data_IF_454172342168
#
_entry.id   IF_454172342168
#
_cell.length_a   1.000
_cell.length_b   1.000
_cell.length_c   1.000
_cell.angle_alpha   90.00
_cell.angle_beta   90.00
_cell.angle_gamma   90.00
#
_symmetry.space_group_name_H-M   'P 1'
#
loop_
_entity.id
_entity.type
_entity.pdbx_description
1 polymer ?
#
# COMPACT_ATOMS: atom_id res chain seq x y z
N UNK A 1 26.00 2.31 -26.96
CA UNK A 1 25.26 1.51 -25.78
C UNK A 1 26.11 1.51 -24.50
N UNK A 2 26.94 1.80 -24.24
CA UNK A 2 27.90 1.78 -22.78
C UNK A 2 27.28 3.31 -22.60
N UNK A 3 27.09 4.22 -23.39
CA UNK A 3 26.84 5.66 -22.48
C UNK A 3 25.70 5.73 -22.09
N UNK A 4 24.88 5.44 -23.18
CA UNK A 4 22.65 4.90 -22.41
C UNK A 4 22.60 3.65 -21.19
N UNK A 5 23.65 2.98 -21.17
CA UNK A 5 23.42 2.26 -19.68
C UNK A 5 24.01 2.54 -18.61
N UNK A 6 24.63 3.52 -18.48
CA UNK A 6 25.43 4.33 -17.78
C UNK A 6 23.90 5.68 -17.23
N UNK A 7 23.50 5.83 -17.99
CA UNK A 7 22.63 7.30 -18.05
C UNK A 7 21.51 6.36 -17.16
N UNK A 8 20.62 4.79 -17.64
CA UNK A 8 19.88 4.58 -17.24
C UNK A 8 20.17 3.97 -15.42
N UNK A 9 21.51 3.45 -15.66
CA UNK A 9 21.39 3.08 -14.24
C UNK A 9 22.07 4.29 -13.08
N UNK A 10 21.93 5.35 -13.49
CA UNK A 10 22.21 6.47 -13.07
C UNK A 10 20.83 6.93 -12.35
N UNK A 11 19.62 6.77 -13.01
CA UNK A 11 18.05 7.34 -13.18
C UNK A 11 17.97 6.20 -12.11
N UNK A 12 18.06 4.94 -12.12
CA UNK A 12 16.85 3.81 -11.35
C UNK A 12 17.85 4.34 -9.58
N UNK A 13 19.34 4.87 -9.85
CA UNK A 13 20.16 4.89 -8.36
C UNK A 13 19.58 6.39 -7.41
N UNK A 14 19.04 6.62 -8.57
CA UNK A 14 18.63 8.42 -8.03
C UNK A 14 17.04 8.19 -7.56
N UNK A 15 16.40 7.65 -7.82
CA UNK A 15 15.10 6.93 -7.75
C UNK A 15 14.72 6.10 -6.82
N UNK A 16 15.61 5.45 -6.46
CA UNK A 16 15.93 4.14 -5.34
C UNK A 16 16.49 5.57 -4.22
N UNK A 17 17.25 5.81 -3.98
CA UNK A 17 17.98 6.86 -3.60
C UNK A 17 17.05 7.83 -2.19
N UNK A 18 15.98 8.62 -3.46
CA UNK A 18 14.85 9.11 -2.79
C UNK A 18 13.78 8.60 -2.35
N UNK A 19 13.60 7.18 -2.44
CA UNK A 19 12.63 6.64 -2.17
C UNK A 19 12.99 5.88 -0.91
N UNK A 20 14.49 5.76 -0.62
CA UNK A 20 14.79 5.00 0.61
C UNK A 20 15.19 6.47 1.64
N UNK A 21 15.33 7.75 1.16
CA UNK A 21 15.82 8.66 1.70
C UNK A 21 14.60 9.11 2.74
N UNK A 22 13.30 9.17 2.14
CA UNK A 22 12.04 9.51 2.39
C UNK A 22 11.81 8.19 3.35
N UNK A 23 11.58 7.42 3.10
CA UNK A 23 11.07 6.25 3.82
C UNK A 23 12.09 5.68 5.04
N UNK A 24 13.07 6.09 5.14
CA UNK A 24 13.93 5.59 6.22
C UNK A 24 13.70 7.14 7.04
N UNK A 25 13.66 8.28 6.78
CA UNK A 25 13.72 9.93 7.40
C UNK A 25 12.49 9.28 8.17
N UNK A 26 11.24 8.85 7.46
CA UNK A 26 9.93 8.38 8.15
C UNK A 26 9.84 7.22 8.59
N UNK A 27 10.32 6.33 8.89
CA UNK A 27 10.04 5.31 9.11
C UNK A 27 8.92 4.76 9.58
N UNK A 28 7.84 4.39 9.03
CA UNK A 28 6.35 4.35 9.47
C UNK A 28 6.46 2.97 10.05
N UNK A 29 7.27 1.84 10.59
CA UNK A 29 7.35 0.81 11.49
C UNK A 29 6.80 1.37 12.46
N UNK A 30 8.15 2.38 12.98
CA UNK A 30 7.87 2.96 14.32
C UNK A 30 6.94 3.70 14.73
N UNK A 31 5.73 4.27 13.96
CA UNK A 31 4.70 5.10 14.34
C UNK A 31 4.01 4.74 15.76
N UNK A 32 2.95 5.59 16.45
CA UNK A 32 2.90 5.46 17.46
C UNK A 32 1.91 4.30 17.24
N UNK A 33 0.58 4.66 16.14
CA UNK A 33 -0.23 3.51 16.06
C UNK A 33 0.56 2.26 15.31
N UNK A 34 1.20 1.41 14.81
CA UNK A 34 2.22 0.68 14.40
C UNK A 34 2.66 -0.04 15.50
N UNK A 35 3.33 0.82 16.52
CA UNK A 35 3.95 0.22 17.67
C UNK A 35 2.91 -0.63 18.82
N UNK A 36 1.68 0.35 18.50
CA UNK A 36 0.00 0.30 19.68
C UNK A 36 0.08 -1.37 19.09
N UNK A 37 -0.25 -1.18 17.98
CA UNK A 37 -0.62 -2.32 17.30
C UNK A 37 0.03 -4.01 17.57
N UNK A 38 1.21 -3.42 16.90
CA UNK A 38 2.41 -4.28 17.26
C UNK A 38 2.45 -5.24 18.93
N UNK A 39 2.06 -3.94 19.78
CA UNK A 39 1.89 -4.47 21.46
C UNK A 39 1.22 -5.30 21.73
N UNK A 40 -0.46 -5.59 20.51
CA UNK A 40 -1.58 -6.25 20.94
C UNK A 40 -2.59 -5.21 21.83
N UNK A 41 -2.46 -3.74 21.79
CA UNK A 41 -3.08 -2.86 22.91
C UNK A 41 -4.14 -2.23 22.13
N UNK A 42 -4.79 -2.77 20.87
CA UNK A 42 -5.98 -2.83 20.38
C UNK A 42 -7.37 -3.84 20.87
N UNK A 43 -8.54 -3.48 20.87
CA UNK A 43 -9.85 -4.42 20.72
C UNK A 43 -9.56 -5.16 19.44
N UNK A 44 -10.28 -6.08 19.29
CA UNK A 44 -10.46 -7.31 18.60
C UNK A 44 -11.48 -6.60 18.13
N UNK A 45 -12.04 -5.92 18.20
CA UNK A 45 -13.55 -4.56 17.90
C UNK A 45 -12.26 -3.64 17.16
N UNK A 46 -11.71 -2.88 17.53
CA UNK A 46 -10.99 -1.96 16.90
C UNK A 46 -10.04 -2.79 15.50
N UNK A 47 -9.78 -3.81 15.73
CA UNK A 47 -9.24 -4.26 14.45
C UNK A 47 -10.07 -4.42 13.63
N UNK A 48 -11.05 -5.05 14.06
CA UNK A 48 -12.24 -5.40 12.78
C UNK A 48 -12.95 -4.40 12.25
N UNK A 49 -12.93 -2.77 12.64
CA UNK A 49 -13.28 -1.28 12.16
C UNK A 49 -11.64 -1.12 11.26
N UNK A 50 -10.97 -1.21 12.17
CA UNK A 50 -9.49 -1.14 11.16
C UNK A 50 -9.82 -2.02 9.52
N UNK A 51 -9.98 -2.99 9.94
CA UNK A 51 -10.38 -4.06 8.41
C UNK A 51 -11.06 -3.70 7.44
N UNK A 52 -12.47 -3.33 8.55
CA UNK A 52 -13.78 -2.40 7.19
C UNK A 52 -13.36 -1.44 6.62
N UNK A 53 -12.23 -0.57 7.63
CA UNK A 53 -11.72 0.67 6.43
C UNK A 53 -10.95 0.39 5.68
N UNK A 54 -10.13 -0.52 5.60
CA UNK A 54 -9.13 -0.76 4.76
C UNK A 54 -9.36 -1.69 3.39
N UNK A 55 -10.25 -2.78 3.72
CA UNK A 55 -11.02 -3.32 2.85
C UNK A 55 -11.47 -2.22 1.15
N UNK A 56 -11.97 -1.73 1.19
CA UNK A 56 -12.55 -0.96 0.09
C UNK A 56 -11.21 -0.04 -1.03
N UNK A 57 -10.20 0.38 0.35
CA UNK A 57 -8.61 1.13 -0.12
C UNK A 57 -8.01 -0.33 -1.02
N UNK A 58 -7.97 -1.67 -0.18
CA UNK A 58 -7.46 -2.08 -1.08
C UNK A 58 -7.63 -2.97 -2.31
N UNK A 59 -8.91 -3.10 -2.94
CA UNK A 59 -9.55 -3.22 -4.19
C UNK A 59 -9.31 -1.73 -4.86
N UNK A 60 -9.38 -0.22 -4.49
CA UNK A 60 -9.20 0.99 -5.17
C UNK A 60 -7.97 0.74 -5.72
N UNK A 61 -6.65 0.39 -4.99
CA UNK A 61 -5.28 0.03 -4.99
C UNK A 61 -4.88 -0.70 -6.21
N UNK A 62 -5.58 -1.51 -6.61
CA UNK A 62 -5.54 -2.51 -7.48
C UNK A 62 -6.16 -2.21 -8.82
N UNK A 63 -7.07 -1.18 -9.10
CA UNK A 63 -7.47 -0.06 -10.02
C UNK A 63 -6.90 0.46 -10.30
N UNK A 64 -5.93 1.51 -9.11
CA UNK A 64 -5.26 2.06 -9.65
C UNK A 64 -4.41 1.67 -10.24
N UNK A 65 -3.52 0.63 -10.12
CA UNK A 65 -2.57 0.26 -10.67
C UNK A 65 -3.03 0.36 -12.68
N UNK A 66 -3.99 -0.61 -12.98
CA UNK A 66 -4.58 -0.84 -14.15
C UNK A 66 -4.74 0.72 -14.91
N UNK A 67 -5.40 1.81 -14.11
CA UNK A 67 -5.41 2.66 -14.85
C UNK A 67 -4.23 3.37 -15.23
N UNK A 68 -3.06 3.56 -14.06
CA UNK A 68 -2.01 4.05 -14.53
C UNK A 68 -0.92 3.24 -15.35
N UNK A 69 -0.55 1.88 -15.49
CA UNK A 69 -0.54 1.09 -16.46
C UNK A 69 -1.44 1.37 -18.02
N UNK A 70 -2.01 1.84 -18.30
CA UNK A 70 -2.83 2.03 -19.67
C UNK A 70 -2.03 4.06 -20.00
N UNK A 71 -1.64 4.62 -19.24
CA UNK A 71 -1.14 5.78 -19.23
C UNK A 71 0.37 5.82 -19.87
N UNK A 72 0.87 4.53 -19.76
CA UNK A 72 2.52 4.42 -20.35
C UNK A 72 2.52 4.68 -22.00
N UNK A 73 3.34 5.24 -22.26
CA UNK A 73 3.77 4.77 -23.62
C UNK A 73 4.39 4.14 -23.70
N UNK A 74 5.60 3.55 -22.95
CA UNK A 74 6.30 2.41 -23.12
C UNK A 74 5.61 0.72 -23.35
N UNK A 75 5.75 0.05 -24.31
CA UNK A 75 4.87 -0.88 -23.94
C UNK A 75 6.19 -2.45 -23.05
N UNK A 76 7.34 -2.12 -22.68
CA UNK A 76 7.90 -3.09 -21.91
C UNK A 76 7.50 -2.24 -20.17
N UNK A 77 6.93 -0.94 -20.02
CA UNK A 77 7.10 -0.55 -18.63
C UNK A 77 5.22 -0.92 -18.30
N UNK A 78 4.44 -0.82 -19.67
CA UNK A 78 2.91 -1.83 -19.58
C UNK A 78 3.39 -3.13 -19.11
N UNK A 79 4.25 -3.80 -19.62
CA UNK A 79 4.00 -5.41 -19.49
C UNK A 79 4.67 -5.20 -18.17
N UNK A 80 5.52 -4.77 -16.96
CA UNK A 80 6.19 -4.87 -15.87
C UNK A 80 4.48 -4.58 -15.21
N UNK A 81 4.32 -3.73 -15.16
CA UNK A 81 3.03 -2.93 -14.64
C UNK A 81 1.56 -4.20 -14.52
N UNK A 82 1.87 -4.74 -15.35
CA UNK A 82 0.68 -6.14 -15.78
C UNK A 82 1.09 -7.27 -14.72
N UNK A 83 2.52 -7.45 -15.18
CA UNK A 83 3.06 -8.70 -14.04
C UNK A 83 2.44 -8.37 -12.61
N UNK A 84 2.98 -7.39 -12.47
CA UNK A 84 1.97 -6.82 -10.77
C UNK A 84 0.92 -7.16 -10.72
N UNK A 85 -0.10 -6.26 -11.46
CA UNK A 85 -1.26 -6.60 -11.34
C UNK A 85 -1.80 -7.86 -11.47
N UNK A 86 -1.18 -9.06 -12.57
CA UNK A 86 -1.25 -10.12 -12.61
C UNK A 86 -1.22 -11.03 -11.48
N UNK A 87 -0.25 -10.62 -10.10
CA UNK A 87 0.70 -11.23 -8.94
C UNK A 87 -0.76 -10.59 -7.99
N UNK A 88 -1.03 -9.13 -8.07
CA UNK A 88 -2.10 -8.65 -7.13
C UNK A 88 -3.69 -9.61 -7.43
N UNK A 89 -4.35 -9.92 -8.66
CA UNK A 89 -4.80 -10.65 -9.16
C UNK A 89 -5.58 -11.75 -8.55
N UNK A 90 -3.79 -12.40 -7.82
CA UNK A 90 -3.87 -13.63 -7.59
C UNK A 90 -3.26 -15.00 -8.64
N UNK A 91 -3.07 -14.42 -9.81
CA UNK A 91 -2.26 -15.20 -10.82
C UNK A 91 -3.68 -15.88 -12.03
N UNK A 92 -4.56 -14.62 -12.03
CA UNK A 92 -5.75 -14.88 -12.18
C UNK A 92 -6.70 -15.70 -11.64
N UNK A 93 -6.12 -16.38 -10.60
CA UNK A 93 -7.40 -16.87 -9.15
C UNK A 93 -7.48 -15.95 -8.79
N UNK A 94 -9.29 -15.73 -8.46
CA UNK A 94 -9.89 -14.60 -7.31
C UNK A 94 -9.72 -15.59 -6.29
N UNK A 95 -9.34 -16.52 -5.72
CA UNK A 95 -9.72 -16.82 -4.11
C UNK A 95 -8.10 -16.46 -3.66
N UNK A 96 -7.12 -16.24 -4.60
CA UNK A 96 -5.77 -15.98 -4.38
C UNK A 96 -5.56 -14.40 -4.72
N UNK A 97 -6.44 -13.80 -5.50
CA UNK A 97 -6.38 -12.26 -5.13
C UNK A 97 -5.99 -11.65 -3.68
N UNK A 98 -5.73 -10.21 -3.86
CA UNK A 98 -5.29 -9.95 -2.20
C UNK A 98 -5.91 -9.40 -1.66
N UNK A 99 -6.99 -8.81 -2.44
CA UNK A 99 -8.44 -8.42 -1.99
C UNK A 99 -9.17 -9.85 -1.17
N UNK A 100 -9.09 -10.94 -1.72
CA UNK A 100 -9.92 -11.96 -1.56
C UNK A 100 -9.03 -12.61 -0.40
N UNK A 101 -7.60 -12.64 0.01
CA UNK A 101 -6.43 -12.71 1.07
C UNK A 101 -7.08 -11.80 2.28
N UNK A 102 -7.29 -10.41 2.10
CA UNK A 102 -7.78 -9.50 3.21
C UNK A 102 -9.32 -10.33 3.19
N UNK A 103 -10.32 -10.35 2.56
CA UNK A 103 -11.62 -11.02 3.31
C UNK A 103 -11.28 -12.19 3.53
N UNK A 104 -10.41 -13.13 3.76
CA UNK A 104 -9.98 -14.27 4.31
C UNK A 104 -9.82 -13.63 5.74
N UNK A 105 -9.04 -12.89 5.72
CA UNK A 105 -8.59 -12.55 7.30
C UNK A 105 -9.70 -11.85 7.78
N UNK A 106 -10.78 -11.11 7.10
CA UNK A 106 -11.64 -10.30 7.72
C UNK A 106 -12.86 -11.47 8.12
N UNK A 107 -12.73 -12.41 7.83
CA UNK A 107 -13.16 -14.04 8.19
C UNK A 107 -13.01 -14.44 9.10
N UNK A 108 -11.85 -14.46 9.23
CA UNK A 108 -10.89 -15.21 10.35
C UNK A 108 -10.98 -14.80 11.90
N UNK A 109 -11.25 -13.31 11.51
CA UNK A 109 -11.04 -12.20 12.81
C UNK A 109 -12.71 -12.43 13.32
N UNK A 110 -13.85 -12.77 12.46
CA UNK A 110 -15.24 -13.06 12.99
C UNK A 110 -15.35 -11.34 12.61
N UNK A 111 -14.93 -10.33 11.76
CA UNK A 111 -15.51 -9.20 10.86
C UNK A 111 -16.75 -9.43 10.47
N UNK A 112 -17.79 -8.30 10.42
CA UNK A 112 -18.72 -8.30 9.78
C UNK A 112 -18.61 -8.31 8.56
N UNK A 113 -19.85 -8.88 7.45
CA UNK A 113 -19.84 -8.77 5.82
C UNK A 113 -19.97 -7.53 5.55
N UNK A 114 -19.04 -6.76 5.02
CA UNK A 114 -19.39 -5.17 4.01
C UNK A 114 -18.78 -5.35 2.41
N UNK A 115 -19.45 -4.83 2.13
CA UNK A 115 -19.42 -4.03 0.58
C UNK A 115 -17.79 -4.04 0.08
N UNK A 116 -17.25 -4.31 -0.55
CA UNK A 116 -16.18 -4.43 -0.93
C UNK A 116 -15.93 -2.42 -1.69
N UNK A 117 -17.00 -1.65 -2.16
CA UNK A 117 -16.62 -0.77 -2.07
C UNK A 117 -17.49 0.08 -1.22
N UNK A 118 -17.88 -0.77 0.14
CA UNK A 118 -18.47 0.33 1.15
C UNK A 118 -17.69 1.64 1.39
N UNK A 119 -18.56 2.33 1.88
CA UNK A 119 -17.71 4.17 2.45
C UNK A 119 -16.48 3.77 3.69
N UNK A 120 -15.25 3.96 3.55
CA UNK A 120 -14.31 3.65 4.44
C UNK A 120 -13.65 4.68 5.09
N UNK A 121 -14.60 6.25 4.71
CA UNK A 121 -14.54 7.25 4.92
C UNK A 121 -13.27 7.96 4.12
N UNK A 122 -12.84 7.48 2.82
CA UNK A 122 -11.90 8.19 2.34
C UNK A 122 -11.50 9.28 1.71
N UNK A 123 -13.30 9.77 1.55
CA UNK A 123 -14.00 10.85 0.51
C UNK A 123 -14.66 12.00 1.94
N UNK A 124 -14.32 11.39 2.94
CA UNK A 124 -15.05 12.54 4.11
C UNK A 124 -13.78 13.29 4.86
N UNK A 125 -12.86 12.03 5.33
CA UNK A 125 -11.93 11.99 6.09
C UNK A 125 -10.66 12.38 5.62
N UNK A 126 -10.20 13.75 5.49
CA UNK A 126 -9.04 14.18 5.27
C UNK A 126 -7.47 13.39 5.27
N UNK A 127 -7.79 12.72 6.88
CA UNK A 127 -6.18 12.11 7.54
C UNK A 127 -6.55 10.54 6.32
N UNK A 128 -7.63 10.00 5.79
CA UNK A 128 -8.11 8.71 4.83
C UNK A 128 -7.41 8.79 3.46
N UNK A 129 -7.14 10.21 2.89
CA UNK A 129 -7.38 10.45 1.41
C UNK A 129 -6.57 9.71 0.90
N UNK A 130 -5.39 9.19 1.25
CA UNK A 130 -4.33 8.07 0.10
C UNK A 130 -5.25 6.97 -0.22
N UNK A 131 -6.24 6.38 0.53
CA UNK A 131 -7.18 5.35 0.38
C UNK A 131 -7.99 5.43 -1.39
N UNK A 132 -8.11 6.90 -1.27
CA UNK A 132 -9.03 7.01 -2.13
C UNK A 132 -8.49 6.73 -3.34
N UNK A 133 -7.58 6.39 -3.46
CA UNK A 133 -6.22 5.89 -5.41
C UNK A 133 -6.83 6.59 -6.43
N UNK A 134 -7.26 7.79 -6.36
CA UNK A 134 -7.84 8.54 -7.62
C UNK A 134 -6.77 8.88 -8.01
N UNK A 135 -6.22 8.25 -9.62
CA UNK A 135 -5.55 9.19 -10.43
C UNK A 135 -6.53 9.85 -11.59
N UNK A 136 -5.84 11.16 -11.54
CA UNK A 136 -6.13 12.18 -12.55
C UNK A 136 -5.72 11.64 -14.10
N UNK A 137 -6.61 12.07 -15.02
CA UNK A 137 -6.08 11.50 -16.45
C UNK A 137 -5.01 12.31 -16.97
N UNK A 138 -5.14 13.83 -15.98
CA UNK A 138 -3.72 14.67 -17.20
C UNK A 138 -2.78 14.55 -15.82
N UNK A 139 -2.50 13.25 -14.94
CA UNK A 139 -1.57 13.23 -13.34
C UNK A 139 -0.51 12.82 -14.60
N UNK A 140 1.12 13.24 -14.41
CA UNK A 140 2.21 12.59 -14.36
C UNK A 140 2.20 11.16 -13.98
N UNK A 141 2.63 10.16 -14.69
CA UNK A 141 2.81 8.79 -14.22
C UNK A 141 3.79 9.09 -13.20
N UNK A 142 5.02 9.56 -13.06
CA UNK A 142 5.73 9.67 -12.10
C UNK A 142 5.57 9.72 -11.18
N UNK A 143 4.22 10.52 -10.98
CA UNK A 143 3.37 11.31 -9.63
C UNK A 143 2.87 9.63 -8.52
N UNK A 144 2.25 9.27 -9.38
CA UNK A 144 1.77 7.87 -9.19
C UNK A 144 2.44 6.41 -9.03
N UNK A 145 3.88 5.92 -9.99
CA UNK A 145 4.64 5.64 -9.85
C UNK A 145 5.71 6.09 -8.62
N UNK A 146 6.17 7.39 -7.86
CA UNK A 146 6.32 7.38 -6.52
C UNK A 146 5.48 6.84 -5.12
N UNK A 147 4.05 7.30 -5.45
CA UNK A 147 3.04 6.67 -4.44
C UNK A 147 3.06 5.51 -4.56
N UNK A 148 3.29 5.05 -5.43
CA UNK A 148 3.36 3.15 -5.60
C UNK A 148 4.73 2.42 -4.80
N UNK A 149 5.37 3.31 -5.16
CA UNK A 149 7.07 2.76 -5.08
C UNK A 149 6.93 3.24 -3.71
N UNK A 150 6.52 4.26 -2.51
CA UNK A 150 6.47 4.48 -1.26
C UNK A 150 4.87 3.01 -0.49
N UNK A 151 4.48 2.77 -0.97
CA UNK A 151 3.47 1.88 -0.13
C UNK A 151 3.95 0.65 -0.55
N UNK A 152 4.73 0.01 -1.46
CA UNK A 152 5.20 -1.23 -1.17
C UNK A 152 6.33 -1.31 -0.66
N UNK A 153 7.20 -0.17 -0.41
CA UNK A 153 8.53 0.00 0.55
C UNK A 153 7.99 -0.19 1.99
N UNK A 154 6.88 1.03 2.41
CA UNK A 154 6.75 0.87 3.48
C UNK A 154 6.27 -0.70 4.14
N UNK A 155 4.78 -1.14 3.81
CA UNK A 155 4.04 -2.20 3.85
C UNK A 155 4.62 -3.31 4.73
N UNK A 156 5.92 -3.66 4.07
CA UNK A 156 6.60 -4.79 4.47
C UNK A 156 7.05 -4.36 6.01
N UNK A 157 7.40 -3.35 6.63
CA UNK A 157 7.76 -2.69 7.80
C UNK A 157 6.48 -3.19 8.77
N UNK A 158 5.71 -2.54 8.22
CA UNK A 158 4.11 -2.17 9.46
C UNK A 158 3.75 -3.42 9.21
N UNK A 159 3.63 -4.68 8.48
CA UNK A 159 2.88 -5.53 8.54
C UNK A 159 3.43 -6.48 9.17
N UNK A 160 5.02 -6.46 9.01
CA UNK A 160 5.75 -7.44 10.30
C UNK A 160 5.16 -6.91 11.79
N UNK A 161 5.01 -5.35 11.55
CA UNK A 161 4.23 -5.11 13.11
C UNK A 161 3.01 -6.08 13.34
N UNK A 162 2.03 -5.87 12.27
CA UNK A 162 0.78 -5.97 12.41
C UNK A 162 0.49 -7.67 12.85
N UNK A 163 1.43 -8.32 11.99
CA UNK A 163 1.35 -9.82 12.38
C UNK A 163 2.09 -10.16 13.76
N UNK A 164 2.83 -9.44 14.42
CA UNK A 164 3.53 -9.32 15.97
C UNK A 164 2.14 -9.29 16.82
N UNK A 165 1.27 -8.13 16.14
CA UNK A 165 0.28 -7.71 17.28
C UNK A 165 -0.93 -8.67 16.97
N UNK A 166 -1.51 -9.06 15.55
CA UNK A 166 -2.34 -9.99 15.42
C UNK A 166 -2.42 -11.32 16.37
N UNK A 167 -1.30 -12.07 16.37
CA UNK A 167 -1.17 -12.86 17.26
C UNK A 167 -1.27 -13.28 18.63
N UNK A 168 -1.18 -11.83 19.42
CA UNK A 168 -1.78 -10.63 20.74
C UNK A 168 -2.67 -11.05 20.64
N UNK A 169 -3.75 -10.57 19.78
CA UNK A 169 -4.82 -9.88 20.31
C UNK A 169 -6.00 -10.87 19.76
N UNK A 170 -5.61 -12.01 18.79
CA UNK A 170 -6.17 -13.27 18.49
C UNK A 170 -5.31 -14.63 18.52
N UNK A 171 -5.11 -14.69 19.82
CA UNK A 171 -4.05 -16.16 19.83
C UNK A 171 -4.16 -17.38 19.39
N UNK A 172 -5.37 -17.63 18.44
CA UNK A 172 -5.67 -18.82 17.60
C UNK A 172 -5.71 -17.99 16.52
N UNK A 173 -5.42 -17.07 15.77
CA UNK A 173 -5.02 -17.07 14.49
C UNK A 173 -3.92 -17.69 13.35
N UNK A 174 -4.25 -18.65 12.73
CA UNK A 174 -3.54 -19.21 12.04
C UNK A 174 -2.88 -18.57 10.59
N UNK A 175 -2.18 -18.94 10.31
CA UNK A 175 -0.96 -18.23 8.97
C UNK A 175 -1.81 -18.17 8.21
N UNK A 176 -2.67 -19.13 7.61
CA UNK A 176 -3.59 -19.12 6.42
C UNK A 176 -4.85 -17.30 6.56
N UNK A 177 -5.23 -17.10 8.04
CA UNK A 177 -5.95 -16.24 8.06
C UNK A 177 -4.88 -14.91 7.72
N UNK A 178 -3.75 -15.14 7.91
CA UNK A 178 -3.17 -13.56 8.33
C UNK A 178 -2.17 -13.61 6.41
N UNK A 179 -2.24 -14.45 5.77
CA UNK A 179 -1.80 -14.79 4.77
C UNK A 179 -1.28 -13.40 4.00
N UNK A 180 -2.16 -12.54 3.71
CA UNK A 180 -2.61 -11.17 2.95
C UNK A 180 -1.09 -10.28 3.61
N UNK A 181 -0.84 -10.35 4.94
CA UNK A 181 0.03 -9.45 5.43
C UNK A 181 1.39 -9.96 5.18
N UNK A 182 1.60 -11.60 5.62
CA UNK A 182 2.57 -11.77 5.22
C UNK A 182 3.57 -12.03 3.50
N UNK A 183 2.23 -12.38 2.28
CA UNK A 183 2.76 -12.80 1.67
C UNK A 183 3.33 -10.92 0.87
N UNK A 184 2.52 -9.75 1.26
CA UNK A 184 3.12 -8.86 1.21
C UNK A 184 4.51 -8.31 1.73
N UNK A 185 4.93 -8.76 2.76
CA UNK A 185 6.48 -8.68 3.52
C UNK A 185 7.19 -9.42 2.50
N UNK A 186 7.05 -10.36 1.99
CA UNK A 186 7.93 -10.97 0.40
C UNK A 186 7.88 -10.47 -0.60
N UNK A 187 6.59 -9.93 -1.40
CA UNK A 187 6.61 -9.67 -3.00
C UNK A 187 6.52 -8.39 -2.97
N UNK A 188 6.43 -7.46 -2.08
CA UNK A 188 6.60 -5.99 -2.13
C UNK A 188 7.73 -5.28 -2.49
N UNK A 189 9.01 -6.01 -1.82
CA UNK A 189 10.12 -5.69 -2.27
C UNK A 189 10.86 -5.96 -4.01
N UNK A 190 9.98 -7.32 -3.95
CA UNK A 190 10.11 -7.18 -5.59
C UNK A 190 9.26 -6.26 -6.43
N UNK A 191 8.15 -5.91 -6.05
CA UNK A 191 7.81 -4.93 -6.62
C UNK A 191 7.70 -3.96 -6.77
N UNK A 192 8.57 -2.93 -5.69
CA UNK A 192 9.49 -2.25 -5.33
C UNK A 192 10.27 -2.18 -6.50
N UNK A 193 11.31 -2.95 -6.46
CA UNK A 193 12.43 -3.03 -7.83
C UNK A 193 12.09 -2.84 -9.33
N UNK A 194 10.33 -3.39 -9.20
CA UNK A 194 9.79 -3.55 -10.65
C UNK A 194 9.11 -1.97 -10.82
N UNK A 195 8.47 -1.43 -9.78
CA UNK A 195 7.92 0.13 -10.08
C UNK A 195 9.28 0.90 -10.36
N UNK A 196 10.80 1.01 -9.54
CA UNK A 196 11.70 1.77 -9.65
C UNK A 196 11.70 1.64 -11.13
N UNK A 197 11.90 0.29 -11.47
CA UNK A 197 12.35 -0.10 -13.22
C UNK A 197 11.40 0.57 -14.11
N UNK A 198 10.17 0.66 -13.86
CA UNK A 198 8.93 1.25 -14.49
C UNK A 198 9.36 3.20 -14.71
N UNK A 199 9.82 3.05 -13.18
CA UNK A 199 9.59 4.58 -13.07
C UNK A 199 11.06 5.11 -14.33
N UNK A 200 12.19 4.66 -14.12
CA UNK A 200 13.38 4.66 -14.89
C UNK A 200 12.82 4.71 -16.18
N UNK A 201 11.70 3.80 -16.71
CA UNK A 201 11.57 4.12 -18.46
C UNK A 201 10.52 5.25 -18.97
N UNK A 202 9.82 5.59 -17.34
CA UNK A 202 8.68 6.65 -18.17
C UNK A 202 9.34 8.07 -17.50
N UNK A 203 10.66 8.53 -16.86
CA UNK A 203 11.22 9.98 -16.07
C UNK A 203 12.03 10.20 -17.87
N UNK A 204 12.11 11.45 -18.00
CA UNK A 204 12.75 11.72 -19.19
C UNK A 204 13.16 13.09 -18.45
N UNK A 205 13.08 13.37 -17.55
CA UNK A 205 13.46 15.33 -17.12
C UNK A 205 13.98 14.59 -15.75
N UNK A 206 14.73 15.77 -14.57
CA UNK A 206 14.56 16.34 -13.72
C UNK A 206 13.18 16.95 -13.18
N UNK A 207 12.51 17.06 -14.00
CA UNK A 207 11.15 17.72 -13.41
C UNK A 207 10.07 16.43 -13.22
N UNK A 208 10.39 15.35 -13.91
CA UNK A 208 9.78 14.08 -13.69
C UNK A 208 10.36 12.98 -12.18
N UNK A 209 12.08 13.57 -12.24
CA UNK A 209 11.80 13.02 -10.80
C UNK A 209 11.71 13.63 -9.81
N UNK A 210 11.41 15.02 -9.58
CA UNK A 210 11.01 15.48 -8.76
C UNK A 210 10.00 15.53 -8.31
N UNK A 211 8.34 14.92 -9.63
CA UNK A 211 7.44 14.54 -9.83
C UNK A 211 7.45 13.41 -8.85
N UNK A 212 7.94 12.15 -9.28
CA UNK A 212 8.14 11.40 -8.61
C UNK A 212 8.35 11.10 -7.23
N UNK A 213 9.62 12.39 -6.63
CA UNK A 213 9.73 12.84 -4.76
C UNK A 213 8.31 13.22 -4.20
N UNK A 214 7.86 14.01 -4.97
CA UNK A 214 6.57 14.72 -4.25
C UNK A 214 5.20 13.15 -4.69
N UNK A 215 5.55 12.32 -5.09
CA UNK A 215 4.84 10.97 -5.09
C UNK A 215 5.02 10.31 -3.85
N UNK A 216 6.37 10.23 -3.60
CA UNK A 216 7.12 9.20 -2.57
C UNK A 216 6.43 9.95 -1.28
N UNK A 217 6.52 11.68 -1.09
CA UNK A 217 6.64 12.47 0.03
C UNK A 217 5.42 12.35 0.49
N UNK A 218 4.21 12.34 -0.56
CA UNK A 218 2.79 12.81 -0.47
C UNK A 218 2.14 11.49 0.16
N UNK A 219 2.60 10.42 -0.54
CA UNK A 219 2.05 8.98 0.04
C UNK A 219 2.46 8.97 1.69
N UNK A 220 4.19 8.78 1.69
CA UNK A 220 4.24 8.49 3.17
C UNK A 220 3.63 9.37 4.42
N UNK A 221 3.23 10.79 3.86
CA UNK A 221 2.94 11.85 5.03
C UNK A 221 1.17 11.38 4.83
N UNK A 222 0.27 10.66 3.86
CA UNK A 222 -0.49 10.65 4.17
C UNK A 222 -0.84 9.32 4.81
N UNK A 223 -0.29 8.08 4.90
CA UNK A 223 -0.23 6.84 5.45
C UNK A 223 -0.01 7.26 6.73
N UNK A 224 1.09 8.15 6.70
CA UNK A 224 1.23 8.74 8.77
C UNK A 224 -0.06 9.08 8.91
N UNK A 225 -0.74 10.39 8.05
CA UNK A 225 -2.37 10.93 9.03
C UNK A 225 -3.07 10.04 9.18
N UNK A 226 -3.08 8.89 8.27
CA UNK A 226 -4.13 7.73 8.48
C UNK A 226 -4.02 7.25 9.86
N UNK A 227 -2.89 6.76 10.15
CA UNK A 227 -1.95 6.29 11.46
C UNK A 227 -2.11 6.71 12.31
N UNK A 228 -1.89 8.18 12.09
CA UNK A 228 -2.09 8.89 13.36
C UNK A 228 -3.91 9.48 14.01
N UNK A 229 -4.47 9.75 12.49
CA UNK A 229 -6.12 9.19 13.15
C UNK A 229 -6.85 7.82 13.19
N UNK A 230 -6.24 6.78 12.89
CA UNK A 230 -6.35 5.27 13.25
C UNK A 230 -6.14 5.29 14.66
N UNK A 231 -4.91 5.48 15.55
CA UNK A 231 -4.82 5.54 16.56
C UNK A 231 -5.79 5.81 17.71
N UNK A 232 -5.75 7.30 17.08
CA UNK A 232 -7.12 8.35 17.96
C UNK A 232 -8.55 7.51 18.02
N UNK A 233 -9.30 7.09 17.06
CA UNK A 233 -10.29 6.81 16.35
C UNK A 233 -10.76 5.15 16.31
N UNK A 234 -9.57 4.48 16.04
CA UNK A 234 -10.62 3.01 16.19
C UNK A 234 -11.46 2.32 16.80
N UNK A 235 -10.97 2.57 18.30
CA UNK A 235 -11.56 2.25 19.56
C UNK A 235 -13.03 2.73 19.65
N UNK A 236 -12.63 4.24 19.28
CA UNK A 236 -14.33 4.96 19.77
C UNK A 236 -15.32 4.35 18.35
N UNK A 237 -14.73 4.55 17.53
CA UNK A 237 -15.47 3.38 16.16
C UNK A 237 -15.81 2.03 16.39
N UNK A 238 -15.25 1.25 17.37
CA UNK A 238 -15.44 -0.13 17.36
C UNK A 238 -16.55 -0.18 18.56
N UNK A 239 -16.43 0.67 19.62
CA UNK A 239 -17.93 0.75 19.93
C UNK A 239 -19.48 1.01 19.46
N UNK A 240 -19.12 1.44 18.49
CA UNK A 240 -20.46 2.07 17.75
C UNK A 240 -21.27 0.78 16.98
N UNK A 241 -20.04 -0.01 16.74
CA UNK A 241 -20.20 -1.54 16.15
C UNK A 241 -21.13 -2.29 17.34
N UNK A 242 -21.07 -2.10 18.48
CA UNK A 242 -21.96 -2.58 19.64
C UNK A 242 -23.15 -2.48 19.80
N UNK A 243 -23.63 -1.05 19.36
CA UNK A 243 -24.42 -0.26 19.19
C UNK A 243 -25.86 -0.29 18.21
#
# INVERSE_FOLDING_TARGET
MIATVNLETQVSQQLQHILLDITNAQDLSKHPFVQRFSKGEFSQNAIRQFAIKMLPGSNRFNMAFLKVASKMDSYHARTIMLENAYTEHGELNPDKAHVSLFMRFMKGINCPKIDINADDGAFRIPALRFKKFEVCDDEPVAVSLGRFAAIEQVLPGVFTKYIEGLRKIFPDIDDHTIEYFRIHCHLDPEHTDELIQVAEMCVKSESDIELFRQGVQDMVNSIADMFSWMDENLEKEALALQS
#
